data_IF_384937145869
#
_entry.id   IF_384937145869
#
_cell.length_a   1.000
_cell.length_b   1.000
_cell.length_c   1.000
_cell.angle_alpha   90.00
_cell.angle_beta   90.00
_cell.angle_gamma   90.00
#
_symmetry.space_group_name_H-M   'P 1'
#
loop_
_entity.id
_entity.type
_entity.pdbx_description
1 polymer ?
#
# COMPACT_ATOMS: atom_id res chain seq x y z
N UNK A 1 -12.23 -3.70 5.61
CA UNK A 1 -13.14 -3.34 4.38
C UNK A 1 -12.48 -3.00 2.97
N UNK A 2 -11.44 -3.47 2.82
CA UNK A 2 -11.50 -3.49 1.19
C UNK A 2 -10.78 -4.67 0.71
N UNK A 3 -11.45 -6.19 0.67
CA UNK A 3 -11.18 -7.37 0.69
C UNK A 3 -12.58 -7.72 -0.79
N UNK A 4 -13.43 -7.26 -0.64
CA UNK A 4 -14.57 -7.21 -1.18
C UNK A 4 -14.39 -6.75 -2.76
N UNK A 5 -13.60 -5.64 -3.09
CA UNK A 5 -13.64 -4.63 -4.17
C UNK A 5 -12.66 -5.29 -4.90
N UNK A 6 -11.46 -6.48 -4.69
CA UNK A 6 -10.63 -6.88 -5.34
C UNK A 6 -11.07 -8.30 -6.23
N UNK A 7 -11.58 -9.07 -5.51
CA UNK A 7 -12.37 -10.36 -5.62
C UNK A 7 -13.44 -9.55 -7.11
N UNK A 8 -14.55 -8.93 -6.57
CA UNK A 8 -15.31 -8.79 -7.84
C UNK A 8 -14.80 -8.04 -9.14
N UNK A 9 -13.33 -7.16 -8.76
CA UNK A 9 -12.75 -6.53 -10.16
C UNK A 9 -11.92 -7.96 -10.99
N UNK A 10 -11.61 -8.78 -10.26
CA UNK A 10 -11.55 -10.11 -10.50
C UNK A 10 -12.10 -10.92 -11.47
N UNK A 11 -13.40 -11.20 -10.78
CA UNK A 11 -14.83 -11.84 -11.71
C UNK A 11 -15.18 -11.13 -12.82
N UNK A 12 -14.97 -9.88 -12.88
CA UNK A 12 -15.50 -8.96 -13.94
C UNK A 12 -14.28 -8.74 -15.02
N UNK A 13 -13.30 -9.68 -14.32
CA UNK A 13 -11.73 -9.27 -15.80
C UNK A 13 -11.83 -10.28 -16.33
N UNK A 14 -12.29 -11.82 -16.12
CA UNK A 14 -12.13 -12.89 -17.04
C UNK A 14 -13.10 -12.90 -17.82
N UNK A 15 -13.26 -12.74 -18.97
CA UNK A 15 -14.06 -13.26 -19.97
C UNK A 15 -13.94 -14.79 -20.36
N UNK A 16 -15.21 -15.49 -20.09
CA UNK A 16 -15.51 -16.73 -20.00
C UNK A 16 -14.73 -17.44 -21.63
N UNK A 17 -14.08 -16.93 -22.39
CA UNK A 17 -14.07 -17.39 -24.21
C UNK A 17 -12.86 -17.18 -24.68
N UNK A 18 -12.10 -18.09 -23.91
CA UNK A 18 -10.71 -18.69 -24.25
C UNK A 18 -9.94 -17.72 -24.70
N UNK A 19 -9.85 -16.76 -25.17
CA UNK A 19 -8.77 -15.57 -25.63
C UNK A 19 -8.27 -15.06 -24.03
N UNK A 20 -6.99 -15.81 -23.79
CA UNK A 20 -6.67 -15.61 -22.61
C UNK A 20 -5.40 -14.59 -22.28
N UNK A 21 -5.02 -14.59 -23.51
CA UNK A 21 -3.79 -13.14 -23.62
C UNK A 21 -4.89 -11.65 -23.43
N UNK A 22 -5.96 -11.44 -24.01
CA UNK A 22 -6.88 -10.59 -23.79
C UNK A 22 -7.78 -10.05 -22.89
N UNK A 23 -7.63 -11.32 -21.84
CA UNK A 23 -8.22 -11.32 -20.43
C UNK A 23 -6.95 -10.54 -19.49
N UNK A 24 -5.84 -11.40 -19.71
CA UNK A 24 -4.81 -10.90 -18.86
C UNK A 24 -3.96 -9.55 -19.17
N UNK A 25 -4.50 -9.57 -20.19
CA UNK A 25 -4.10 -7.45 -21.02
C UNK A 25 -5.39 -6.55 -19.55
N UNK A 26 -6.25 -7.27 -20.10
CA UNK A 26 -7.62 -6.38 -19.48
C UNK A 26 -7.53 -6.57 -17.87
N UNK A 27 -6.96 -7.78 -17.33
CA UNK A 27 -6.81 -7.80 -15.79
C UNK A 27 -5.64 -7.07 -15.58
N UNK A 28 -4.49 -6.90 -16.51
CA UNK A 28 -3.44 -6.52 -15.72
C UNK A 28 -3.54 -4.64 -16.18
N UNK A 29 -4.41 -4.20 -16.78
CA UNK A 29 -5.01 -2.61 -16.92
C UNK A 29 -5.88 -2.45 -15.34
N UNK A 30 -6.53 -3.09 -15.02
CA UNK A 30 -7.50 -2.94 -13.94
C UNK A 30 -6.73 -2.85 -13.06
N UNK A 31 -5.55 -3.60 -12.88
CA UNK A 31 -4.81 -3.94 -11.35
C UNK A 31 -4.15 -2.71 -11.48
N UNK A 32 -3.66 -1.97 -12.98
CA UNK A 32 -2.63 -0.84 -12.84
C UNK A 32 -3.83 0.36 -11.97
N UNK A 33 -4.74 0.32 -12.78
CA UNK A 33 -5.51 1.29 -12.46
C UNK A 33 -6.27 1.45 -10.60
N UNK A 34 -6.61 0.17 -10.46
CA UNK A 34 -6.87 -0.16 -9.12
C UNK A 34 -5.36 0.13 -8.22
N UNK A 35 -4.03 -0.11 -8.65
CA UNK A 35 -2.83 0.06 -7.66
C UNK A 35 -2.54 1.56 -8.08
N UNK A 36 -2.79 2.52 -9.14
CA UNK A 36 -2.94 3.85 -9.35
C UNK A 36 -4.01 4.28 -8.07
N UNK A 37 -5.33 3.57 -8.04
CA UNK A 37 -6.14 4.48 -7.16
C UNK A 37 -5.90 4.29 -5.90
N UNK A 38 -5.59 2.89 -5.49
CA UNK A 38 -5.29 2.92 -3.81
C UNK A 38 -4.03 3.37 -3.34
N UNK A 39 -2.99 3.27 -4.17
CA UNK A 39 -1.51 3.92 -3.74
C UNK A 39 -1.39 5.00 -4.83
N UNK A 40 -1.61 5.98 -5.53
CA UNK A 40 -1.36 6.58 -5.81
C UNK A 40 -1.37 8.15 -5.13
N UNK A 41 -2.17 8.00 -4.35
CA UNK A 41 -2.75 8.99 -3.48
C UNK A 41 -1.61 9.23 -2.39
N UNK A 42 -1.17 7.77 -1.93
CA UNK A 42 -0.38 7.66 -0.78
C UNK A 42 0.71 7.87 -0.86
N UNK A 43 1.14 7.02 -2.32
CA UNK A 43 2.75 7.41 -3.11
C UNK A 43 2.81 9.10 -2.81
N UNK A 44 2.23 9.65 -3.41
CA UNK A 44 2.32 11.33 -3.74
C UNK A 44 1.90 11.94 -2.30
N UNK A 45 1.34 11.54 -1.48
CA UNK A 45 1.46 12.03 0.39
C UNK A 45 2.30 11.90 1.15
N UNK A 46 3.50 10.74 0.53
CA UNK A 46 4.58 11.18 1.04
C UNK A 46 5.66 11.67 0.53
N UNK A 47 5.59 11.66 -0.47
CA UNK A 47 6.84 12.73 -1.08
C UNK A 47 6.54 14.24 -0.88
N UNK A 48 4.97 14.68 -0.70
CA UNK A 48 4.76 15.70 -0.14
C UNK A 48 5.20 16.23 1.40
N UNK A 49 5.13 15.33 2.16
CA UNK A 49 5.04 15.22 3.58
C UNK A 49 6.86 15.61 3.47
N UNK A 50 8.21 14.29 3.14
CA UNK A 50 9.16 14.38 3.08
C UNK A 50 9.66 15.44 2.55
N UNK A 51 9.18 16.28 1.44
CA UNK A 51 9.54 17.62 1.26
C UNK A 51 8.96 19.21 1.88
N UNK A 52 8.18 18.89 2.69
CA UNK A 52 7.79 19.84 3.81
C UNK A 52 8.85 19.53 4.61
N UNK A 53 8.95 18.77 5.15
CA UNK A 53 10.26 18.06 6.34
C UNK A 53 11.08 18.71 5.66
N UNK A 54 11.86 18.67 4.76
CA UNK A 54 12.67 19.15 4.22
C UNK A 54 13.08 20.89 4.33
N UNK A 55 12.45 20.91 3.94
CA UNK A 55 12.12 22.70 3.96
C UNK A 55 12.02 23.05 5.32
N UNK A 56 11.14 22.50 6.37
CA UNK A 56 11.46 22.84 7.90
C UNK A 56 12.40 22.47 8.57
N UNK A 57 13.26 21.27 7.90
CA UNK A 57 14.68 21.12 8.92
C UNK A 57 15.32 22.71 8.19
N UNK A 58 15.75 23.13 6.76
CA UNK A 58 15.79 24.12 6.29
C UNK A 58 15.23 25.33 6.65
N UNK A 59 14.46 25.76 7.21
CA UNK A 59 14.20 26.84 8.21
C UNK A 59 14.46 26.70 9.36
N UNK A 60 14.48 25.89 10.11
CA UNK A 60 14.50 25.62 11.63
C UNK A 60 16.46 25.52 12.13
N UNK A 61 17.05 25.37 10.74
CA UNK A 61 18.68 25.81 10.73
C UNK A 61 18.86 27.16 10.88
N UNK A 62 18.02 27.40 10.09
CA UNK A 62 18.57 29.04 9.93
C UNK A 62 17.40 30.28 10.98
N UNK A 63 15.92 29.74 11.63
CA UNK A 63 15.69 29.94 12.49
C UNK A 63 14.69 29.31 13.44
N UNK A 64 14.91 29.32 14.99
CA UNK A 64 14.91 27.99 15.79
C UNK A 64 13.49 28.57 16.13
N UNK A 65 12.23 28.21 15.60
CA UNK A 65 10.67 28.92 16.04
C UNK A 65 10.25 27.38 16.73
N UNK A 66 9.74 27.50 17.70
CA UNK A 66 8.70 26.96 18.01
C UNK A 66 7.76 25.83 17.54
N UNK A 67 6.99 27.18 16.75
CA UNK A 67 6.01 26.82 15.75
C UNK A 67 6.65 25.89 14.57
N UNK A 68 7.44 25.70 14.32
CA UNK A 68 8.48 25.25 13.38
C UNK A 68 8.82 23.78 13.68
N UNK A 69 8.83 23.62 14.85
CA UNK A 69 9.52 22.73 16.21
C UNK A 69 8.19 21.45 15.78
N UNK A 70 6.99 22.39 16.22
CA UNK A 70 5.82 21.69 16.33
C UNK A 70 5.33 21.09 14.96
N UNK A 71 5.34 21.70 14.02
CA UNK A 71 5.04 21.57 12.60
C UNK A 71 5.70 20.13 12.16
N UNK A 72 7.36 20.32 12.33
CA UNK A 72 7.47 19.42 12.44
C UNK A 72 7.57 17.73 12.71
N UNK A 73 6.72 17.96 14.11
CA UNK A 73 6.73 16.70 14.64
C UNK A 73 5.17 15.84 14.08
N UNK A 74 4.24 17.16 13.78
CA UNK A 74 2.68 16.92 13.39
C UNK A 74 3.40 15.90 11.94
N UNK A 75 3.94 16.49 11.26
CA UNK A 75 4.75 15.87 9.73
C UNK A 75 5.33 14.48 9.51
N UNK A 76 6.02 14.58 10.87
CA UNK A 76 6.69 13.22 11.24
C UNK A 76 5.62 12.25 11.73
N UNK A 77 4.74 12.76 12.36
CA UNK A 77 3.48 11.39 12.61
C UNK A 77 2.90 11.46 11.84
N UNK A 78 2.27 12.11 10.45
CA UNK A 78 1.52 11.98 9.04
C UNK A 78 2.32 10.94 8.33
N UNK A 79 3.76 11.21 8.01
CA UNK A 79 4.48 10.15 7.63
C UNK A 79 4.48 8.86 8.22
N UNK A 80 4.54 8.58 9.35
CA UNK A 80 4.41 7.35 10.36
C UNK A 80 3.58 6.46 9.80
N UNK A 81 1.67 7.26 9.46
CA UNK A 81 1.16 7.12 9.29
C UNK A 81 0.67 6.45 8.35
N UNK A 82 1.48 7.18 7.47
CA UNK A 82 1.47 7.00 5.56
C UNK A 82 2.68 5.65 5.78
N UNK A 83 3.33 5.67 6.15
CA UNK A 83 4.50 4.73 6.34
C UNK A 83 3.42 3.22 6.94
N UNK A 84 2.65 3.30 7.82
CA UNK A 84 2.07 2.11 8.39
C UNK A 84 0.89 1.39 7.82
N UNK A 85 0.39 2.47 7.04
CA UNK A 85 -0.46 2.55 5.71
C UNK A 85 -0.10 1.40 4.42
N UNK A 86 0.87 2.06 4.20
CA UNK A 86 1.69 1.05 3.12
C UNK A 86 2.05 -0.64 3.69
N UNK A 87 2.78 -0.15 5.04
CA UNK A 87 3.07 -1.97 5.57
C UNK A 87 1.82 -2.74 5.70
N UNK A 88 0.54 -1.80 5.96
CA UNK A 88 -0.27 -3.05 6.12
C UNK A 88 -0.55 -3.68 4.64
N UNK A 89 -0.55 -2.68 3.62
CA UNK A 89 -1.41 -3.22 2.46
C UNK A 89 0.43 -4.41 1.54
N UNK A 90 1.60 -4.16 2.58
CA UNK A 90 2.59 -4.94 2.13
C UNK A 90 2.07 -6.46 2.53
N UNK A 91 1.45 -6.03 4.00
CA UNK A 91 1.20 -7.07 4.60
C UNK A 91 -0.12 -8.35 3.48
N UNK A 92 -1.19 -7.45 3.42
CA UNK A 92 -2.05 -7.80 2.50
C UNK A 92 -1.18 -8.48 1.14
N UNK A 93 -0.48 -8.19 0.47
CA UNK A 93 0.03 -8.80 -0.53
C UNK A 93 1.17 -9.58 -0.58
N UNK A 94 1.30 -10.14 0.49
CA UNK A 94 2.09 -11.70 0.68
C UNK A 94 1.39 -12.72 0.77
N UNK A 95 1.22 -13.46 0.11
CA UNK A 95 0.60 -14.67 0.43
C UNK A 95 1.20 -15.67 1.64
N UNK A 96 0.35 -15.52 2.43
CA UNK A 96 -0.05 -15.87 3.96
C UNK A 96 0.46 -17.88 3.68
N UNK A 97 0.52 -18.55 2.91
CA UNK A 97 1.23 -19.58 2.44
C UNK A 97 2.22 -20.39 3.12
N UNK A 98 3.12 -19.69 3.99
CA UNK A 98 4.35 -20.52 4.58
C UNK A 98 4.04 -20.36 5.83
N UNK A 99 3.09 -19.76 7.10
CA UNK A 99 2.65 -20.04 8.42
C UNK A 99 1.09 -21.42 8.62
N UNK A 100 1.30 -22.31 7.70
CA UNK A 100 1.16 -23.16 8.56
C UNK A 100 1.77 -24.43 9.06
N UNK A 101 1.88 -24.32 10.31
CA UNK A 101 2.79 -25.63 10.70
C UNK A 101 1.81 -26.87 9.87
N UNK A 102 2.66 -27.65 9.59
CA UNK A 102 2.04 -29.29 9.31
C UNK A 102 1.19 -29.85 10.61
N UNK A 103 -0.17 -29.78 10.42
CA UNK A 103 -0.78 -30.71 11.85
C UNK A 103 -1.72 -31.57 10.63
N UNK A 104 -0.86 -33.04 10.73
CA UNK A 104 -1.18 -33.64 10.13
C UNK A 104 -0.15 -34.93 10.56
N UNK A 105 -0.59 -35.85 11.77
CA UNK A 105 -1.55 -36.27 12.14
C UNK A 105 -1.55 -37.73 11.54
N UNK A 106 -0.56 -38.59 11.17
CA UNK A 106 -0.86 -39.74 10.44
C UNK A 106 0.09 -40.64 11.90
N UNK A 107 -0.95 -41.77 12.70
CA UNK A 107 0.16 -42.86 13.36
C UNK A 107 0.16 -43.86 12.24
N UNK A 108 1.29 -44.46 12.17
CA UNK A 108 1.40 -45.76 11.66
C UNK A 108 1.66 -46.71 13.12
N UNK A 109 0.48 -47.54 12.08
CA UNK A 109 -0.09 -48.70 13.40
C UNK A 109 1.15 -49.90 12.70
#
# INVERSE_FOLDING_TARGET
MYHDNFELMLANSWVRDGRVVLDINNFLSKVKEWNFSSFGHISGKKRLLLARLKEIKKKLDQYPLEFLLNLKKQLSLDLKEVLSQKASLWQQKIPCKWASPLIGGGRIV
#
